data_IF_819944416785
#
_entry.id   IF_819944416785
#
_cell.length_a   1.000
_cell.length_b   1.000
_cell.length_c   1.000
_cell.angle_alpha   90.00
_cell.angle_beta   90.00
_cell.angle_gamma   90.00
#
_symmetry.space_group_name_H-M   'P 1'
#
loop_
_entity.id
_entity.type
_entity.pdbx_description
1 polymer ?
#
# COMPACT_ATOMS: atom_id res chain seq x y z
N UNK A 1 -6.56 -18.48 19.59
CA UNK A 1 -6.55 -17.79 18.21
C UNK A 1 -7.48 -16.31 18.80
N UNK A 2 -7.00 -15.37 18.82
CA UNK A 2 -7.25 -13.87 18.74
C UNK A 2 -7.75 -13.63 17.53
N UNK A 3 -9.45 -13.00 17.34
CA UNK A 3 -9.89 -12.52 16.41
C UNK A 3 -8.71 -11.36 16.21
N UNK A 4 -8.09 -10.37 16.43
CA UNK A 4 -7.39 -9.64 16.92
C UNK A 4 -5.98 -10.12 15.55
N UNK A 5 -5.78 -11.34 15.47
CA UNK A 5 -5.08 -12.05 14.21
C UNK A 5 -4.50 -11.16 13.17
N UNK A 6 -6.32 -10.49 12.59
CA UNK A 6 -6.17 -9.51 11.54
C UNK A 6 -5.61 -8.90 10.86
N UNK A 7 -4.41 -9.34 10.04
CA UNK A 7 -3.93 -8.78 9.05
C UNK A 7 -4.59 -7.03 8.51
N UNK A 8 -3.68 -5.64 9.05
CA UNK A 8 -4.67 -4.53 8.71
C UNK A 8 -3.50 -4.02 7.09
N UNK A 9 -3.79 -3.54 6.85
CA UNK A 9 -3.66 -2.88 5.17
C UNK A 9 -4.42 -1.61 5.09
N UNK A 10 -2.92 -0.95 4.86
CA UNK A 10 -3.41 0.89 4.07
C UNK A 10 -3.43 0.66 2.95
N UNK A 11 -4.84 1.46 2.46
CA UNK A 11 -4.54 1.29 0.42
C UNK A 11 -4.61 3.07 0.62
N UNK A 12 -3.74 3.15 -0.41
CA UNK A 12 -3.45 5.14 -0.54
C UNK A 12 -3.47 4.74 -2.11
N UNK A 13 -4.85 5.34 -2.42
CA UNK A 13 -5.54 5.58 -3.68
C UNK A 13 -6.18 6.87 -4.06
N UNK A 14 -6.02 7.49 -4.97
CA UNK A 14 -7.10 8.66 -5.20
C UNK A 14 -8.10 8.11 -6.16
N UNK A 15 -8.06 7.48 -6.88
CA UNK A 15 -9.44 6.80 -7.58
C UNK A 15 -10.34 6.29 -6.57
N UNK A 16 -11.47 6.53 -6.65
CA UNK A 16 -12.65 6.18 -5.97
C UNK A 16 -13.08 5.08 -6.08
N UNK A 17 -13.36 5.09 -7.42
CA UNK A 17 -13.20 3.19 -8.18
C UNK A 17 -12.55 2.51 -7.64
N UNK A 18 -11.17 2.56 -7.78
CA UNK A 18 -10.45 1.63 -7.37
C UNK A 18 -10.11 1.49 -5.86
N UNK A 19 -10.47 2.34 -5.25
CA UNK A 19 -10.20 2.49 -3.71
C UNK A 19 -11.46 1.49 -3.45
N UNK A 20 -12.73 1.65 -4.28
CA UNK A 20 -13.73 0.81 -3.75
C UNK A 20 -13.75 -0.58 -3.81
N UNK A 21 -12.86 -1.13 -4.73
CA UNK A 21 -12.76 -2.35 -5.68
C UNK A 21 -11.76 -2.61 -4.69
N UNK A 22 -10.89 -2.57 -4.61
CA UNK A 22 -9.43 -2.97 -3.70
C UNK A 22 -9.86 -2.81 -2.46
N UNK A 23 -10.92 -1.96 -1.84
CA UNK A 23 -11.48 -1.87 -0.06
C UNK A 23 -12.25 -3.64 0.04
N UNK A 24 -13.55 -3.60 -1.06
CA UNK A 24 -13.96 -4.90 -0.44
C UNK A 24 -13.43 -5.92 -1.17
N UNK A 25 -12.23 -5.57 -2.00
CA UNK A 25 -11.55 -6.99 -2.34
C UNK A 25 -10.68 -7.48 -1.13
N UNK A 26 -10.16 -6.58 -0.69
CA UNK A 26 -9.12 -7.01 0.54
C UNK A 26 -10.15 -7.30 2.09
N UNK A 27 -10.71 -6.38 1.91
CA UNK A 27 -11.82 -6.83 2.88
C UNK A 27 -12.62 -8.56 2.87
N UNK A 28 -13.16 -8.99 2.20
CA UNK A 28 -13.59 -10.05 2.08
C UNK A 28 -12.24 -11.12 1.88
N UNK A 29 -11.38 -10.75 1.79
CA UNK A 29 -10.10 -11.53 2.43
C UNK A 29 -9.76 -12.02 3.68
N UNK A 30 -10.11 -10.81 4.62
CA UNK A 30 -10.12 -11.04 5.66
C UNK A 30 -9.38 -10.13 6.60
N UNK A 31 -8.77 -9.15 5.50
CA UNK A 31 -8.23 -7.81 5.94
C UNK A 31 -8.74 -6.96 6.62
N UNK A 32 -8.11 -6.44 7.54
CA UNK A 32 -8.86 -4.74 8.13
C UNK A 32 -8.36 -3.66 7.15
N UNK A 33 -9.08 -3.28 6.28
CA UNK A 33 -8.83 -2.14 5.38
C UNK A 33 -8.65 -0.72 6.05
N UNK A 34 -7.88 -0.23 6.30
CA UNK A 34 -7.82 1.55 6.73
C UNK A 34 -7.19 2.47 4.25
N UNK A 35 -7.79 3.50 4.94
CA UNK A 35 -8.44 4.16 3.16
C UNK A 35 -8.05 5.44 3.32
N UNK A 36 -6.86 5.80 2.31
CA UNK A 36 -6.14 7.00 2.33
C UNK A 36 -6.73 7.56 0.80
N UNK A 37 -7.36 8.73 0.21
CA UNK A 37 -7.63 9.56 -0.85
C UNK A 37 -6.69 9.69 -1.41
N UNK A 38 -5.35 10.26 -0.58
CA UNK A 38 -4.15 11.20 -0.91
C UNK A 38 -2.87 11.02 0.40
N UNK A 39 -2.04 11.63 -0.72
CA UNK A 39 -0.64 11.72 0.57
C UNK A 39 -1.20 12.09 1.53
N UNK A 40 -1.71 13.48 2.35
CA UNK A 40 -2.14 14.08 3.40
C UNK A 40 -3.01 13.08 3.93
N UNK A 41 -4.14 12.47 3.64
CA UNK A 41 -4.69 11.51 3.87
C UNK A 41 -3.90 10.26 4.25
N UNK A 42 -3.02 9.80 4.11
CA UNK A 42 -2.29 8.60 4.26
C UNK A 42 -1.15 8.86 5.47
N UNK A 43 -0.47 10.19 5.20
CA UNK A 43 0.54 10.96 6.50
C UNK A 43 -0.25 11.00 7.83
N UNK A 44 -1.59 11.38 7.66
CA UNK A 44 -2.35 11.71 8.84
C UNK A 44 -2.32 10.31 9.37
N UNK A 45 -2.68 9.21 8.49
CA UNK A 45 -3.69 7.84 9.50
C UNK A 45 -2.05 7.04 10.07
N UNK A 46 -1.00 7.49 9.03
CA UNK A 46 0.56 6.63 9.93
C UNK A 46 0.93 7.54 11.23
N UNK A 47 0.24 8.95 10.92
CA UNK A 47 1.21 9.99 12.22
C UNK A 47 0.48 9.11 13.88
N UNK A 48 -0.85 8.84 13.64
CA UNK A 48 -2.02 8.03 14.51
C UNK A 48 -0.56 6.44 15.18
N UNK A 49 -0.23 5.96 14.49
CA UNK A 49 0.71 4.83 14.71
C UNK A 49 -0.29 4.33 14.88
N UNK A 50 -0.86 3.39 14.08
CA UNK A 50 -1.73 1.88 13.58
C UNK A 50 -0.81 0.73 13.82
N UNK A 51 -1.96 0.02 13.59
CA UNK A 51 -0.54 -1.33 13.88
C UNK A 51 -0.76 -1.70 12.23
N UNK A 52 0.08 -1.78 11.35
CA UNK A 52 -0.33 -2.15 10.04
C UNK A 52 0.97 -3.13 9.84
N UNK A 53 0.02 -3.98 8.62
CA UNK A 53 0.65 -5.07 8.31
C UNK A 53 1.66 -4.91 6.81
N UNK A 54 0.64 -4.15 5.95
CA UNK A 54 0.90 -4.21 4.53
C UNK A 54 0.56 -2.46 3.99
N UNK A 55 1.27 -1.86 3.19
CA UNK A 55 0.79 -0.94 2.61
C UNK A 55 0.71 -0.71 1.47
N UNK A 56 -0.67 -0.69 0.54
CA UNK A 56 -0.36 -0.62 -1.10
C UNK A 56 -1.03 1.01 -1.38
N UNK A 57 0.12 1.37 -2.05
CA UNK A 57 0.58 2.49 -2.31
C UNK A 57 0.12 2.72 -3.86
N UNK A 58 -0.30 3.73 -4.46
CA UNK A 58 -0.21 4.62 -5.53
C UNK A 58 1.07 5.14 -5.72
N UNK A 59 1.85 5.15 -7.08
CA UNK A 59 3.17 5.85 -7.01
C UNK A 59 3.03 7.42 -7.22
N UNK A 60 1.47 8.02 -7.95
CA UNK A 60 1.40 9.00 -7.97
C UNK A 60 0.31 9.66 -7.32
N UNK A 61 0.51 10.43 -6.58
CA UNK A 61 -0.65 10.95 -5.43
C UNK A 61 -0.76 12.65 -5.66
N UNK A 62 -2.24 13.22 -5.78
CA UNK A 62 -2.36 14.43 -5.77
C UNK A 62 -1.84 15.03 -4.70
N UNK A 63 -1.28 16.49 -5.07
CA UNK A 63 -0.58 17.10 -4.04
C UNK A 63 1.18 17.14 -4.54
N UNK A 64 1.42 16.16 -5.34
CA UNK A 64 2.82 15.64 -5.53
C UNK A 64 3.44 15.03 -4.68
N UNK A 65 3.00 14.33 -3.79
CA UNK A 65 3.36 13.57 -2.82
C UNK A 65 3.34 11.94 -3.81
N UNK A 66 4.56 11.12 -3.77
CA UNK A 66 4.78 10.09 -4.05
C UNK A 66 4.29 8.86 -3.15
N UNK A 67 3.93 7.69 -3.98
CA UNK A 67 3.83 6.41 -2.69
C UNK A 67 5.50 6.13 -2.11
N UNK A 68 6.30 6.50 -2.62
CA UNK A 68 7.96 6.19 -1.90
C UNK A 68 8.15 6.87 -0.90
N UNK A 69 7.29 8.28 -1.15
CA UNK A 69 7.69 9.59 -0.43
C UNK A 69 7.01 9.00 1.00
N UNK A 70 5.85 8.76 0.84
CA UNK A 70 5.02 8.23 2.03
C UNK A 70 5.73 6.74 2.87
N UNK A 71 5.94 5.61 1.95
CA UNK A 71 6.28 4.60 2.16
C UNK A 71 7.83 4.76 3.65
N UNK A 72 9.00 5.11 2.71
CA UNK A 72 9.89 5.68 3.31
C UNK A 72 10.01 6.26 5.13
N UNK A 73 9.40 7.02 5.16
CA UNK A 73 8.84 7.28 6.99
C UNK A 73 8.59 6.34 7.37
N UNK A 74 7.39 5.82 6.53
CA UNK A 74 6.95 4.40 7.49
C UNK A 74 7.19 3.34 7.63
N UNK A 75 8.70 2.97 6.40
CA UNK A 75 9.15 2.35 7.28
C UNK A 75 10.29 2.15 8.41
N UNK A 76 10.08 3.66 8.37
CA UNK A 76 11.63 4.12 9.61
C UNK A 76 10.77 3.90 10.60
N UNK A 77 9.46 4.29 10.91
CA UNK A 77 8.34 3.78 12.05
C UNK A 77 8.31 2.03 12.36
N UNK A 78 7.88 1.50 11.18
CA UNK A 78 7.62 0.06 11.27
C UNK A 78 8.80 -0.55 10.09
N UNK A 79 9.98 -1.29 10.70
CA UNK A 79 10.53 -1.89 9.84
C UNK A 79 9.97 -2.99 9.03
N UNK A 80 9.19 -3.95 10.05
CA UNK A 80 8.89 -5.05 9.05
C UNK A 80 7.51 -4.91 8.23
N UNK A 81 6.69 -3.33 8.11
CA UNK A 81 6.10 -3.14 6.86
C UNK A 81 6.18 -3.39 5.63
N UNK A 82 5.13 -4.21 5.16
CA UNK A 82 5.39 -4.93 3.78
C UNK A 82 4.47 -3.51 3.17
N UNK A 83 5.00 -3.37 1.59
CA UNK A 83 4.98 -2.07 1.04
C UNK A 83 4.56 -2.52 -0.58
N UNK A 84 3.43 -2.56 -1.35
CA UNK A 84 3.59 -2.79 -2.84
C UNK A 84 3.27 -1.67 -3.32
N UNK A 85 3.59 -1.25 -4.39
CA UNK A 85 3.50 0.36 -5.40
C UNK A 85 2.28 -0.72 -6.73
N UNK A 86 1.72 0.61 -6.77
CA UNK A 86 0.68 0.74 -7.87
C UNK A 86 1.14 1.81 -8.80
N UNK A 87 1.81 1.31 -10.24
CA UNK A 87 1.79 2.54 -11.70
C UNK A 87 1.38 2.17 -12.43
N UNK A 88 0.71 3.21 -13.38
CA UNK A 88 0.91 2.99 -14.52
C UNK A 88 2.44 3.33 -15.36
N UNK A 89 3.19 3.64 -14.41
CA UNK A 89 4.47 4.03 -15.22
C UNK A 89 5.80 3.60 -14.15
N UNK A 90 5.69 2.24 -14.20
CA UNK A 90 6.74 1.19 -12.92
C UNK A 90 8.09 2.43 -12.93
N UNK A 91 8.38 2.46 -14.30
CA UNK A 91 10.11 2.61 -14.35
C UNK A 91 10.25 4.22 -13.63
N UNK A 92 9.34 5.08 -13.19
CA UNK A 92 9.47 5.90 -12.70
C UNK A 92 10.06 5.64 -10.89
N UNK A 93 9.39 4.57 -10.51
CA UNK A 93 9.45 3.73 -9.50
C UNK A 93 10.43 3.54 -8.85
N UNK A 94 11.51 2.54 -9.85
CA UNK A 94 12.39 2.45 -10.03
C UNK A 94 13.59 3.61 -10.14
N UNK A 95 13.68 4.43 -10.89
CA UNK A 95 14.09 5.55 -11.28
C UNK A 95 14.79 6.43 -10.09
N UNK A 96 13.61 5.86 -8.95
CA UNK A 96 13.52 6.63 -7.49
C UNK A 96 15.03 6.42 -6.87
N UNK A 97 15.68 4.99 -7.34
CA UNK A 97 16.28 4.72 -6.32
C UNK A 97 16.31 4.50 -5.13
N UNK A 98 15.42 4.38 -5.09
CA UNK A 98 15.35 4.23 -3.01
C UNK A 98 15.69 2.45 -2.68
N UNK A 99 16.07 2.33 -1.84
CA UNK A 99 16.43 1.04 -1.44
C UNK A 99 14.73 0.25 -1.10
N UNK A 100 13.51 0.78 -1.10
CA UNK A 100 12.21 0.35 -0.83
C UNK A 100 11.87 -0.09 -2.05
N UNK A 101 12.59 0.24 -2.87
CA UNK A 101 11.68 0.17 -4.19
C UNK A 101 12.86 -1.29 -4.86
N UNK A 102 13.70 -1.76 -4.70
CA UNK A 102 13.86 -2.57 -5.09
C UNK A 102 13.74 -4.14 -4.36
N UNK A 103 12.86 -3.85 -3.24
CA UNK A 103 12.28 -5.00 -3.08
C UNK A 103 11.18 -4.96 -2.48
N UNK A 104 10.47 -4.29 -2.92
CA UNK A 104 8.85 -4.01 -2.68
C UNK A 104 8.17 -4.34 -4.49
N UNK A 105 7.26 -5.14 -4.34
CA UNK A 105 6.74 -5.51 -5.09
C UNK A 105 6.08 -4.46 -6.22
N UNK A 106 6.24 -4.36 -7.93
CA UNK A 106 5.95 -3.15 -8.22
C UNK A 106 4.21 -3.45 -9.30
N UNK A 107 3.48 -3.18 -9.55
CA UNK A 107 2.25 -3.74 -9.94
C UNK A 107 2.04 -2.64 -11.39
N UNK A 108 2.15 -3.08 -12.13
CA UNK A 108 1.46 -1.84 -13.21
C UNK A 108 0.22 -1.97 -13.43
N UNK A 109 -0.36 -0.54 -14.09
CA UNK A 109 -1.56 -0.92 -14.30
C UNK A 109 -1.52 -0.88 -15.89
N UNK A 110 -2.47 -1.65 -16.72
CA UNK A 110 -3.75 -2.19 -15.47
C UNK A 110 -3.30 -3.60 -14.91
N UNK A 111 -3.65 -4.25 -13.42
CA UNK A 111 -3.49 -5.12 -12.67
C UNK A 111 -4.55 -5.86 -12.53
N UNK A 112 -4.34 -7.30 -12.11
CA UNK A 112 -5.90 -7.73 -11.82
C UNK A 112 -5.41 -8.48 -10.88
N UNK A 113 -6.43 -8.49 -9.77
CA UNK A 113 -6.47 -9.00 -8.18
C UNK A 113 -5.77 -10.09 -7.95
N UNK A 114 -6.35 -10.82 -8.66
CA UNK A 114 -5.25 -12.61 -8.45
C UNK A 114 -3.73 -11.87 -7.84
N UNK A 115 -2.83 -11.55 -8.91
CA UNK A 115 -1.75 -11.07 -9.12
C UNK A 115 -1.43 -10.11 -7.57
N UNK A 116 -2.42 -8.99 -7.31
CA UNK A 116 -2.24 -8.61 -6.20
C UNK A 116 -2.76 -9.37 -4.59
N UNK A 117 -3.45 -10.39 -4.83
CA UNK A 117 -3.85 -11.40 -3.85
C UNK A 117 -2.39 -12.34 -3.91
N UNK A 118 -1.75 -12.86 -4.28
CA UNK A 118 -0.57 -13.57 -4.89
C UNK A 118 0.33 -12.97 -4.14
N UNK A 119 0.65 -11.36 -4.42
CA UNK A 119 1.93 -10.31 -3.80
C UNK A 119 1.84 -10.43 -2.13
N UNK A 120 0.14 -10.11 -1.95
CA UNK A 120 0.07 -10.19 -0.60
C UNK A 120 -0.04 -11.22 0.32
N UNK A 121 0.12 -12.40 -0.22
CA UNK A 121 0.17 -13.76 0.53
C UNK A 121 1.41 -14.08 0.82
N UNK A 122 2.47 -13.52 -0.19
CA UNK A 122 3.67 -14.16 -0.12
C UNK A 122 4.42 -13.16 0.53
N UNK A 123 4.08 -11.88 0.76
CA UNK A 123 4.87 -11.03 1.85
C UNK A 123 3.90 -11.41 3.08
N UNK A 124 3.06 -11.31 3.44
CA UNK A 124 2.44 -11.98 4.75
C UNK A 124 2.34 -13.09 5.46
N UNK A 125 3.41 -13.81 4.60
CA UNK A 125 3.19 -15.46 4.71
C UNK A 125 3.99 -15.37 6.11
#
# INVERSE_FOLDING_TARGET
MSEDAQDVVLIDEDDESIMFVLGEYLAGLGYRVLKAINGKEACEILATKPHLDLMVTHSRLPGGISGVQIAEPALKVRPELKVIFISGYPQEILDCNSPITRNAPILAKPFDLDTLQEHIQRLLA
#
